data_IF_219892240086
#
_entry.id   IF_219892240086
#
_cell.length_a   1.000
_cell.length_b   1.000
_cell.length_c   1.000
_cell.angle_alpha   90.00
_cell.angle_beta   90.00
_cell.angle_gamma   90.00
#
_symmetry.space_group_name_H-M   'P 1'
#
loop_
_entity.id
_entity.type
_entity.pdbx_description
1 polymer ?
#
# COMPACT_ATOMS: atom_id res chain seq x y z
N UNK A 1 -24.21 -21.91 0.00
CA UNK A 1 -23.03 -21.06 -0.02
C UNK A 1 -23.11 -20.80 1.15
N UNK A 2 -21.75 -21.65 1.98
CA UNK A 2 -21.56 -20.87 3.18
C UNK A 2 -21.18 -19.17 3.64
N UNK A 3 -22.12 -18.63 4.20
CA UNK A 3 -21.57 -17.13 4.66
C UNK A 3 -20.42 -17.25 5.26
N UNK A 4 -19.51 -16.39 3.96
CA UNK A 4 -17.84 -16.45 4.41
C UNK A 4 -18.03 -15.21 4.98
N UNK A 5 -17.19 -15.16 6.31
CA UNK A 5 -16.89 -14.15 7.05
C UNK A 5 -15.90 -13.46 6.61
N UNK A 6 -16.29 -11.69 5.89
CA UNK A 6 -15.51 -11.50 5.29
C UNK A 6 -14.28 -10.46 6.35
N UNK A 7 -14.63 -10.63 7.62
CA UNK A 7 -13.80 -9.87 8.99
C UNK A 7 -14.47 -10.81 10.09
N UNK A 8 -13.67 -10.48 11.21
CA UNK A 8 -13.91 -11.14 12.60
C UNK A 8 -14.96 -10.16 13.48
N UNK A 9 -15.57 -8.77 13.17
CA UNK A 9 -16.72 -8.40 13.49
C UNK A 9 -18.02 -8.81 12.50
N UNK A 10 -18.97 -8.56 13.47
CA UNK A 10 -20.11 -8.61 12.69
C UNK A 10 -20.78 -7.54 12.06
N UNK A 11 -20.45 -6.75 11.24
CA UNK A 11 -20.18 -5.94 10.44
C UNK A 11 -21.76 -6.22 9.18
N UNK A 12 -22.86 -5.28 9.35
CA UNK A 12 -23.53 -6.49 8.28
C UNK A 12 -23.21 -5.26 6.95
N UNK A 13 -22.36 -6.45 5.97
CA UNK A 13 -22.13 -6.48 4.52
C UNK A 13 -23.54 -5.81 3.95
N UNK A 14 -23.94 -4.51 3.30
CA UNK A 14 -24.53 -4.03 2.57
C UNK A 14 -24.69 -5.26 0.73
N UNK A 15 -25.21 -6.58 0.97
CA UNK A 15 -25.21 -7.17 -0.51
C UNK A 15 -25.46 -6.07 -1.65
N UNK A 16 -26.48 -5.32 -1.62
CA UNK A 16 -26.88 -4.23 -2.67
C UNK A 16 -26.95 -3.03 -2.53
N UNK A 17 -25.74 -2.49 -2.82
CA UNK A 17 -25.34 -1.08 -2.94
C UNK A 17 -26.16 -0.32 -3.75
N UNK A 18 -27.02 0.75 -3.11
CA UNK A 18 -28.22 1.38 -4.28
C UNK A 18 -26.85 2.77 -4.71
N UNK A 19 -26.07 3.49 -4.33
CA UNK A 19 -25.29 4.18 -4.98
C UNK A 19 -24.43 3.21 -6.09
N UNK A 20 -25.00 4.43 -6.75
CA UNK A 20 -24.47 4.09 -8.28
C UNK A 20 -22.82 3.91 -8.70
N UNK A 21 -22.05 5.10 -7.46
CA UNK A 21 -20.88 5.44 -7.81
C UNK A 21 -19.69 3.78 -7.38
N UNK A 22 -20.66 3.57 -5.97
CA UNK A 22 -20.02 2.42 -5.50
C UNK A 22 -20.26 1.06 -6.75
N UNK A 23 -21.17 1.01 -7.21
CA UNK A 23 -21.61 0.01 -8.25
C UNK A 23 -20.35 0.26 -9.61
N UNK A 24 -19.96 0.80 -10.01
CA UNK A 24 -19.72 1.32 -11.03
C UNK A 24 -17.99 1.27 -10.91
N UNK A 25 -17.35 1.55 -9.47
CA UNK A 25 -16.31 1.10 -9.07
C UNK A 25 -15.91 -0.40 -8.56
N UNK A 26 -16.66 -0.91 -8.19
CA UNK A 26 -16.90 -2.42 -8.50
C UNK A 26 -16.61 -3.19 -9.66
N UNK A 27 -17.66 -2.75 -10.52
CA UNK A 27 -17.58 -2.63 -12.02
C UNK A 27 -16.21 -3.18 -13.06
N UNK A 28 -15.86 -1.78 -12.22
CA UNK A 28 -13.84 -1.42 -12.91
C UNK A 28 -13.40 -2.34 -12.07
N UNK A 29 -13.15 -2.21 -10.54
CA UNK A 29 -12.65 -3.79 -9.96
C UNK A 29 -12.84 -4.95 -10.19
N UNK A 30 -14.02 -5.75 -10.64
CA UNK A 30 -14.03 -6.86 -11.39
C UNK A 30 -13.49 -6.46 -12.85
N UNK A 31 -13.68 -6.49 -13.57
CA UNK A 31 -13.11 -6.10 -14.72
C UNK A 31 -11.17 -5.65 -14.92
N UNK A 32 -10.86 -4.79 -13.89
CA UNK A 32 -9.68 -5.04 -14.12
C UNK A 32 -8.64 -6.19 -13.13
N UNK A 33 -9.37 -6.66 -11.92
CA UNK A 33 -9.08 -7.19 -10.85
C UNK A 33 -9.20 -8.67 -10.98
N UNK A 34 -10.04 -9.09 -11.62
CA UNK A 34 -11.15 -10.27 -11.30
C UNK A 34 -11.69 -10.49 -10.43
N UNK A 35 -11.54 -9.81 -9.16
CA UNK A 35 -12.51 -9.46 -7.94
C UNK A 35 -12.86 -8.30 -7.28
N UNK A 36 -13.80 -7.96 -6.07
CA UNK A 36 -13.89 -6.83 -5.83
C UNK A 36 -12.70 -6.50 -4.32
N UNK A 37 -11.57 -5.78 -4.14
CA UNK A 37 -11.08 -6.13 -2.78
C UNK A 37 -11.78 -5.99 -1.57
N UNK A 38 -11.37 -7.08 -0.74
CA UNK A 38 -12.08 -6.86 0.63
C UNK A 38 -12.37 -5.32 1.75
N UNK A 39 -10.93 -5.03 0.87
CA UNK A 39 -10.79 -3.52 1.86
C UNK A 39 -12.03 -2.37 1.35
N UNK A 40 -12.24 -2.65 0.04
CA UNK A 40 -13.09 -1.23 -0.58
C UNK A 40 -14.93 -2.20 -0.10
N UNK A 41 -15.29 -3.20 0.28
CA UNK A 41 -16.41 -3.70 0.85
C UNK A 41 -16.54 -3.39 2.08
N UNK A 42 -15.20 -3.28 3.07
CA UNK A 42 -15.38 -2.85 4.74
C UNK A 42 -15.66 -1.08 4.39
N UNK A 43 -15.05 -0.40 3.77
CA UNK A 43 -15.28 0.99 3.80
C UNK A 43 -16.89 1.08 3.17
N UNK A 44 -17.39 0.34 2.22
CA UNK A 44 -18.74 1.14 1.76
C UNK A 44 -19.93 0.75 2.78
N UNK A 45 -19.57 0.43 4.13
CA UNK A 45 -20.69 1.16 5.55
C UNK A 45 -20.94 2.73 5.20
N UNK A 46 -19.93 3.18 5.25
CA UNK A 46 -20.04 4.81 5.27
C UNK A 46 -19.40 5.22 3.78
N UNK A 47 -20.85 5.39 2.83
CA UNK A 47 -20.52 6.47 1.68
C UNK A 47 -19.21 7.58 1.96
N UNK A 48 -18.99 8.29 2.49
CA UNK A 48 -18.60 9.57 2.56
C UNK A 48 -16.91 8.82 3.37
N UNK A 49 -16.74 8.15 4.22
CA UNK A 49 -15.48 6.95 4.59
C UNK A 49 -15.15 6.52 2.98
N UNK A 50 -16.07 5.75 1.81
CA UNK A 50 -15.71 5.37 1.22
C UNK A 50 -15.45 6.06 -0.10
N UNK A 51 -15.88 7.12 -0.09
CA UNK A 51 -15.10 8.55 -0.66
C UNK A 51 -13.80 8.84 -0.53
N UNK A 52 -13.54 9.32 0.79
CA UNK A 52 -12.76 9.63 1.18
C UNK A 52 -11.24 8.56 0.83
N UNK A 53 -11.61 7.32 1.84
CA UNK A 53 -10.72 6.78 1.37
C UNK A 53 -10.51 6.04 -0.14
N UNK A 54 -11.00 6.04 -1.00
CA UNK A 54 -11.05 6.17 -2.45
C UNK A 54 -10.23 7.29 -3.12
N UNK A 55 -10.13 8.43 -2.96
CA UNK A 55 -9.68 9.50 -3.00
C UNK A 55 -8.02 9.70 -2.47
N UNK A 56 -8.02 9.04 -1.54
CA UNK A 56 -6.62 9.18 -1.00
C UNK A 56 -5.94 7.86 -1.63
N UNK A 57 -6.56 6.84 -1.41
CA UNK A 57 -5.91 5.69 -2.38
C UNK A 57 -5.75 5.80 -3.72
N UNK A 58 -6.25 6.63 -4.27
CA UNK A 58 -5.78 6.74 -5.67
C UNK A 58 -4.85 7.88 -6.25
N UNK A 59 -4.70 8.60 -5.19
CA UNK A 59 -3.33 9.74 -4.90
C UNK A 59 -2.33 9.47 -4.58
N UNK A 60 -2.58 8.41 -4.01
CA UNK A 60 -1.59 7.69 -3.45
C UNK A 60 -0.45 6.66 -4.51
N UNK A 61 -1.69 5.58 -4.51
CA UNK A 61 -0.58 4.74 -5.22
C UNK A 61 -0.95 4.62 -6.75
N UNK A 62 -1.81 5.51 -7.40
CA UNK A 62 -2.39 5.77 -8.81
C UNK A 62 -1.35 7.06 -9.59
N UNK A 63 -1.77 7.97 -8.65
CA UNK A 63 -1.31 9.32 -9.47
C UNK A 63 0.66 8.70 -9.90
N UNK A 64 1.08 8.99 -10.50
CA UNK A 64 2.24 9.14 -11.53
C UNK A 64 2.99 10.13 -10.78
N UNK A 65 2.87 10.50 -9.57
CA UNK A 65 3.61 11.69 -8.69
C UNK A 65 5.21 10.58 -8.50
N UNK A 66 6.46 11.56 -7.88
CA UNK A 66 7.01 11.54 -7.38
C UNK A 66 8.11 9.63 -7.17
N UNK A 67 6.56 8.96 -7.12
CA UNK A 67 7.51 7.67 -7.30
C UNK A 67 6.72 6.68 -7.98
N UNK A 68 7.50 5.80 -8.90
CA UNK A 68 6.95 5.08 -9.64
C UNK A 68 5.89 4.11 -9.10
N UNK A 69 4.96 3.54 -9.91
CA UNK A 69 4.18 2.55 -9.07
C UNK A 69 4.47 1.26 -9.14
N UNK A 70 6.01 1.14 -9.59
CA UNK A 70 6.74 -0.13 -9.02
C UNK A 70 7.13 0.28 -7.74
N UNK A 71 8.02 1.45 -7.65
CA UNK A 71 8.58 1.56 -6.41
C UNK A 71 7.41 1.69 -5.30
N UNK A 72 6.13 2.43 -5.27
CA UNK A 72 5.40 2.24 -4.81
C UNK A 72 4.57 0.81 -4.02
N UNK A 73 4.89 0.40 -4.82
CA UNK A 73 4.66 -0.97 -4.47
C UNK A 73 5.60 -2.18 -3.88
N UNK A 74 6.82 -1.55 -4.33
CA UNK A 74 7.78 -2.10 -3.56
C UNK A 74 7.98 -1.78 -1.82
N UNK A 75 7.38 -0.40 -1.46
CA UNK A 75 7.40 -0.17 -0.29
C UNK A 75 5.96 -0.33 0.46
N UNK A 76 4.91 -0.94 -0.25
CA UNK A 76 3.97 -1.25 0.27
C UNK A 76 4.21 -2.97 0.40
N UNK A 77 4.31 -3.88 0.07
CA UNK A 77 4.58 -4.64 0.27
C UNK A 77 6.28 -5.07 1.42
N UNK A 78 7.21 -4.22 1.65
CA UNK A 78 7.87 -4.27 2.92
C UNK A 78 7.10 -3.51 3.83
N UNK A 79 6.41 -2.57 3.96
CA UNK A 79 5.41 -1.89 4.58
C UNK A 79 4.97 -2.98 5.41
N UNK A 80 3.96 -4.05 4.44
CA UNK A 80 3.16 -4.89 4.45
C UNK A 80 3.78 -6.33 5.35
N UNK A 81 4.93 -6.58 4.91
CA UNK A 81 5.82 -7.73 5.65
C UNK A 81 5.98 -7.18 7.13
N UNK A 82 6.75 -6.13 7.11
CA UNK A 82 7.20 -6.03 8.62
C UNK A 82 5.87 -5.89 9.71
N UNK A 83 4.45 -5.35 9.45
CA UNK A 83 3.70 -5.20 9.58
C UNK A 83 2.88 -6.53 10.30
N UNK A 84 3.37 -7.94 9.08
CA UNK A 84 3.12 -8.99 8.99
C UNK A 84 1.41 -9.28 8.57
N UNK A 85 0.89 -7.96 8.01
CA UNK A 85 -0.61 -8.38 7.43
C UNK A 85 -0.72 -9.03 6.25
N UNK A 86 -0.99 -9.96 6.66
CA UNK A 86 -1.22 -11.06 5.34
C UNK A 86 -2.02 -10.68 3.83
N UNK A 87 -3.38 -10.37 4.72
CA UNK A 87 -3.50 -9.93 3.30
C UNK A 87 -3.05 -8.97 2.29
N UNK A 88 -2.76 -7.44 3.12
CA UNK A 88 -1.84 -6.96 2.66
C UNK A 88 -0.73 -7.17 1.85
N UNK A 89 0.54 -8.16 2.14
CA UNK A 89 1.23 -8.91 1.45
C UNK A 89 0.88 -9.35 0.42
N UNK A 90 -0.08 -9.98 0.24
CA UNK A 90 -1.05 -11.05 -0.97
C UNK A 90 -1.07 -10.16 -2.00
N UNK A 91 -1.56 -8.91 -1.37
CA UNK A 91 -2.45 -7.77 -2.37
C UNK A 91 -1.01 -7.06 -3.16
N UNK A 92 -0.44 -6.57 -2.59
CA UNK A 92 0.56 -5.38 -2.93
C UNK A 92 1.59 -6.77 -4.19
N UNK A 93 1.74 -7.78 -3.39
CA UNK A 93 3.15 -8.59 -3.86
C UNK A 93 2.12 -8.93 -5.26
N UNK A 94 0.83 -9.64 -5.40
CA UNK A 94 0.76 -9.46 -6.85
C UNK A 94 0.64 -8.59 -7.66
N UNK A 95 -0.12 -7.36 -7.33
CA UNK A 95 0.21 -6.20 -8.23
C UNK A 95 2.20 -6.21 -8.66
N UNK A 96 2.59 -5.86 -7.69
CA UNK A 96 4.25 -6.05 -8.03
C UNK A 96 4.52 -7.04 -9.13
N UNK A 97 4.20 -8.58 -8.47
CA UNK A 97 4.18 -9.13 -9.63
C UNK A 97 3.86 -9.02 -11.39
N UNK A 98 3.16 -8.33 -11.09
CA UNK A 98 2.39 -7.69 -12.65
C UNK A 98 3.11 -6.49 -13.29
N UNK A 99 3.44 -5.68 -12.25
CA UNK A 99 3.92 -4.45 -12.89
C UNK A 99 5.39 -4.91 -13.30
N UNK A 100 6.51 -5.38 -12.41
CA UNK A 100 7.74 -6.15 -12.67
C UNK A 100 7.28 -7.00 -14.11
N UNK A 101 6.19 -7.84 -14.81
CA UNK A 101 6.26 -8.76 -15.30
C UNK A 101 7.28 -9.97 -14.69
N UNK A 102 7.88 -10.45 -13.68
CA UNK A 102 8.54 -10.54 -12.80
C UNK A 102 8.05 -11.62 -11.71
N UNK A 103 7.31 -12.60 -11.62
CA UNK A 103 6.36 -13.17 -10.23
C UNK A 103 7.59 -13.38 -8.97
N UNK A 104 8.81 -14.22 -9.69
CA UNK A 104 10.19 -14.85 -8.89
C UNK A 104 10.79 -13.22 -7.96
N UNK A 105 10.99 -12.17 -8.70
CA UNK A 105 11.47 -11.21 -8.06
C UNK A 105 10.71 -10.59 -7.43
N UNK A 106 9.01 -10.18 -7.52
CA UNK A 106 8.21 -10.07 -6.43
C UNK A 106 8.16 -10.80 -5.63
N UNK A 107 7.92 -12.39 -5.31
CA UNK A 107 8.26 -12.79 -4.39
C UNK A 107 9.63 -12.57 -3.29
N UNK A 108 10.82 -12.95 -3.93
CA UNK A 108 11.89 -12.55 -3.06
C UNK A 108 12.21 -11.12 -2.49
N UNK A 109 11.34 -10.00 -2.79
CA UNK A 109 11.27 -8.80 -2.37
C UNK A 109 10.34 -9.13 -1.23
N UNK A 110 9.12 -10.04 -1.26
CA UNK A 110 8.18 -10.08 -0.12
C UNK A 110 8.69 -11.00 0.73
N UNK A 111 9.46 -12.01 0.83
CA UNK A 111 10.29 -12.94 1.15
C UNK A 111 11.33 -12.29 2.16
N UNK A 112 12.61 -11.43 1.61
CA UNK A 112 13.37 -11.02 2.01
C UNK A 112 14.48 -10.25 1.20
N UNK A 113 13.89 -8.58 1.11
CA UNK A 113 14.48 -7.45 0.02
C UNK A 113 15.45 -7.48 0.13
N UNK A 114 15.97 -7.52 1.68
CA UNK A 114 17.65 -7.62 1.59
C UNK A 114 18.25 -8.11 0.68
N UNK A 115 18.28 -9.64 0.18
CA UNK A 115 19.15 -10.04 -0.67
C UNK A 115 18.16 -10.70 -1.73
N UNK A 116 17.20 -9.48 -2.24
CA UNK A 116 16.34 -9.33 -3.23
C UNK A 116 17.48 -8.70 -4.56
N UNK A 117 17.52 -9.38 -5.56
CA UNK A 117 18.37 -9.09 -6.61
C UNK A 117 17.59 -7.68 -7.35
N UNK A 118 17.50 -6.51 -6.31
CA UNK A 118 16.96 -4.94 -7.12
C UNK A 118 18.14 -4.10 -6.85
N UNK A 119 17.88 -3.11 -7.34
CA UNK A 119 18.99 -2.04 -7.48
C UNK A 119 19.20 -1.30 -6.07
N UNK A 120 20.46 -1.04 -6.05
CA UNK A 120 21.27 -0.08 -4.55
C UNK A 120 20.29 1.03 -4.37
N UNK A 121 19.71 1.81 -5.09
CA UNK A 121 18.57 2.65 -4.73
C UNK A 121 17.56 1.87 -4.53
N UNK A 122 16.99 1.17 -4.93
CA UNK A 122 15.67 0.29 -4.24
C UNK A 122 15.92 0.04 -3.19
N UNK A 123 16.77 -0.68 -2.86
CA UNK A 123 17.56 -1.24 -1.54
C UNK A 123 18.06 -0.32 -0.52
N UNK A 124 18.54 1.82 -0.36
CA UNK A 124 18.21 2.16 -0.07
C UNK A 124 16.93 2.62 0.62
N UNK A 125 16.30 3.00 -0.21
CA UNK A 125 14.64 3.31 -0.07
C UNK A 125 14.07 2.19 0.93
N UNK A 126 14.15 1.08 0.52
CA UNK A 126 13.39 -0.10 1.26
C UNK A 126 13.93 0.08 2.75
N UNK A 127 15.21 -0.04 3.08
CA UNK A 127 15.90 0.03 4.39
C UNK A 127 15.31 1.57 5.25
N UNK A 128 15.35 2.31 4.29
CA UNK A 128 14.81 3.64 5.54
C UNK A 128 13.32 3.30 5.50
N UNK A 129 12.44 2.33 4.56
CA UNK A 129 10.82 1.94 4.86
C UNK A 129 10.73 1.34 5.78
N UNK A 130 11.64 -0.05 5.73
CA UNK A 130 11.45 -0.85 7.29
C UNK A 130 11.91 -0.16 8.42
N UNK A 131 13.30 0.15 8.30
CA UNK A 131 13.35 1.17 9.54
C UNK A 131 12.19 2.10 9.97
N UNK A 132 11.50 3.18 9.18
CA UNK A 132 10.41 4.28 9.43
C UNK A 132 9.16 3.55 9.91
N UNK A 133 9.04 2.09 9.31
CA UNK A 133 7.65 1.73 9.74
C UNK A 133 7.96 0.66 11.50
N UNK A 134 8.66 0.12 11.43
CA UNK A 134 9.55 -0.62 12.75
C UNK A 134 10.04 0.64 13.59
N UNK A 135 10.45 1.59 13.54
CA UNK A 135 11.69 2.39 14.96
C UNK A 135 11.19 3.68 14.00
N UNK A 136 10.17 4.74 13.79
CA UNK A 136 9.85 5.75 13.48
C UNK A 136 11.12 7.08 13.97
N UNK A 137 10.53 6.44 15.64
CA UNK A 137 11.58 7.29 16.36
C UNK A 137 12.85 7.37 16.64
N UNK A 138 13.50 6.52 15.66
CA UNK A 138 15.55 6.11 15.34
C UNK A 138 15.72 6.99 14.35
N UNK A 139 14.89 7.58 13.42
CA UNK A 139 15.10 8.03 12.01
C UNK A 139 15.72 9.33 12.49
N UNK A 140 16.82 9.63 11.67
CA UNK A 140 17.81 10.68 12.07
C UNK A 140 18.27 11.25 10.57
N UNK A 141 18.96 12.18 10.41
CA UNK A 141 19.65 13.05 9.19
C UNK A 141 20.33 12.50 7.87
N UNK A 142 20.87 11.51 9.19
CA UNK A 142 22.46 10.23 8.17
C UNK A 142 21.23 9.39 7.72
N UNK A 143 19.73 9.44 7.88
CA UNK A 143 18.84 7.87 7.22
C UNK A 143 18.24 9.02 6.09
N UNK A 144 18.04 10.32 6.10
CA UNK A 144 17.70 11.13 4.86
C UNK A 144 18.82 11.37 4.09
N UNK A 145 20.13 11.52 4.61
CA UNK A 145 20.96 11.57 3.46
C UNK A 145 21.32 10.64 2.75
N UNK A 146 21.13 9.48 3.63
CA UNK A 146 21.61 8.12 2.36
C UNK A 146 20.11 8.44 1.33
N UNK A 147 19.08 8.83 1.39
CA UNK A 147 18.26 9.12 0.13
C UNK A 147 18.80 10.18 -0.49
N UNK A 148 18.86 11.59 -0.22
CA UNK A 148 19.33 12.16 -0.88
C UNK A 148 20.30 11.96 -1.54
N UNK A 149 21.45 10.85 -1.30
CA UNK A 149 22.87 10.84 -2.41
C UNK A 149 22.36 9.94 -3.44
N UNK A 150 21.03 9.37 -3.60
CA UNK A 150 20.64 8.42 -4.18
C UNK A 150 19.05 9.17 -5.40
N UNK A 151 19.66 10.22 -5.17
CA UNK A 151 19.15 11.43 -6.47
C UNK A 151 17.09 11.05 -6.03
N UNK A 152 17.21 10.66 -4.59
CA UNK A 152 15.42 11.11 -4.44
C UNK A 152 14.91 12.42 -3.97
N UNK A 153 15.50 13.35 -4.24
CA UNK A 153 15.24 15.31 -4.31
C UNK A 153 15.38 15.72 -5.58
N UNK A 154 15.25 15.20 -6.65
CA UNK A 154 14.97 15.96 -8.03
C UNK A 154 13.53 15.42 -8.12
N UNK A 155 12.61 16.95 -7.84
CA UNK A 155 11.70 17.43 -8.04
C UNK A 155 12.02 19.13 -8.60
N UNK A 156 11.03 19.41 -10.08
CA UNK A 156 10.59 20.65 -10.49
C UNK A 156 9.78 21.59 -9.26
N UNK A 157 9.43 21.35 -8.15
CA UNK A 157 9.17 22.05 -7.28
C UNK A 157 9.76 21.64 -5.86
N UNK A 158 10.48 22.73 -5.89
CA UNK A 158 11.97 22.73 -4.32
C UNK A 158 11.25 22.52 -3.06
N UNK A 159 9.97 22.69 -3.04
CA UNK A 159 8.93 23.13 -1.80
C UNK A 159 8.85 21.56 -1.62
N UNK A 160 8.72 19.99 -2.10
CA UNK A 160 8.35 19.05 -1.67
C UNK A 160 9.45 17.89 -2.32
N UNK A 161 9.66 17.02 -1.29
CA UNK A 161 10.68 16.33 -1.77
C UNK A 161 10.07 14.85 -2.03
N UNK A 162 10.77 14.03 -2.54
CA UNK A 162 10.45 12.47 -2.44
C UNK A 162 10.16 11.75 -1.43
N UNK A 163 11.43 12.27 -0.35
CA UNK A 163 10.94 11.69 1.22
C UNK A 163 9.91 12.78 1.70
N UNK A 164 9.76 13.90 1.24
CA UNK A 164 8.51 13.69 2.31
C UNK A 164 7.19 12.99 1.50
N UNK A 165 7.11 12.82 0.25
CA UNK A 165 6.17 11.99 -0.35
C UNK A 165 6.50 10.51 0.33
N UNK A 166 7.40 10.20 0.76
CA UNK A 166 7.61 8.93 1.31
C UNK A 166 7.32 8.89 2.95
N UNK A 167 7.73 9.69 3.78
CA UNK A 167 7.23 10.20 4.84
C UNK A 167 5.36 10.50 4.61
N UNK A 168 4.92 10.85 4.04
CA UNK A 168 3.34 11.01 3.30
C UNK A 168 2.95 9.47 3.56
N UNK A 169 3.44 8.85 1.90
CA UNK A 169 3.34 7.71 1.84
C UNK A 169 3.18 6.71 3.22
N UNK A 170 3.83 6.56 3.74
CA UNK A 170 4.38 5.81 5.45
C UNK A 170 3.51 6.22 6.47
N UNK A 171 3.56 7.32 6.75
CA UNK A 171 2.27 7.88 7.44
C UNK A 171 1.16 7.39 7.17
N UNK A 172 0.90 7.12 5.95
CA UNK A 172 -0.89 7.06 5.54
C UNK A 172 -0.71 5.04 5.23
N UNK A 173 0.43 4.67 5.12
CA UNK A 173 0.14 3.35 4.75
C UNK A 173 0.38 2.49 6.34
N UNK A 174 1.36 3.27 7.44
CA UNK A 174 1.60 2.70 8.36
C UNK A 174 1.00 3.53 10.04
N UNK A 175 -0.76 4.27 9.32
CA UNK A 175 -1.40 5.11 10.39
C UNK A 175 -1.67 4.08 11.15
N UNK A 176 -1.26 4.34 12.63
CA UNK A 176 -1.24 3.49 13.96
C UNK A 176 -3.01 2.86 13.65
N UNK A 177 -2.36 1.88 14.46
CA UNK A 177 -3.16 0.55 14.20
C UNK A 177 -4.96 0.58 14.05
N UNK A 178 -5.15 1.61 13.47
CA UNK A 178 -6.61 1.59 12.94
C UNK A 178 -7.21 1.21 12.16
N UNK A 179 -6.31 1.56 10.83
CA UNK A 179 -6.57 1.32 9.59
C UNK A 179 -5.69 -0.12 9.40
N UNK A 180 -4.69 -0.43 9.47
CA UNK A 180 -3.75 -2.01 10.16
C UNK A 180 -5.07 -2.46 10.70
N UNK A 181 -5.58 -2.14 12.10
CA UNK A 181 -6.60 -3.12 12.95
C UNK A 181 -7.71 -3.35 11.85
N UNK A 182 -8.18 -2.37 11.12
CA UNK A 182 -9.09 -3.06 10.09
C UNK A 182 -9.03 -3.96 8.66
N UNK A 183 -7.94 -4.32 8.63
CA UNK A 183 -7.19 -4.53 7.84
C UNK A 183 -7.08 -5.73 8.21
N UNK A 184 -6.39 -6.05 9.64
CA UNK A 184 -6.44 -7.40 10.40
C UNK A 184 -7.33 -7.77 10.50
N UNK A 185 -8.44 -7.36 10.46
CA UNK A 185 -10.21 -7.94 10.39
C UNK A 185 -10.33 -8.81 9.37
N UNK A 186 -9.81 -8.19 8.24
CA UNK A 186 -10.10 -8.95 7.24
C UNK A 186 -9.23 -10.64 6.79
N UNK A 187 -10.10 -11.84 7.19
CA UNK A 187 -9.27 -12.79 6.89
C UNK A 187 -9.80 -13.27 5.75
N UNK A 188 -8.66 -13.77 5.55
CA UNK A 188 -8.14 -14.32 4.14
C UNK A 188 -8.50 -15.57 3.94
#
# INVERSE_FOLDING_TARGET
MKNEKLWSLKIPIKKNFKDKDIQNYFKICKEKLGLIPNILKTNTIDKKKFDAFNIFYNRLMQDDNYLSKIEKEMIAVVVSTTNRCLYCCVSHSYTLAKLLKDPIKAKNILINYEVAQISKKHKIMLDFVSKLTQNSHKINDGDRDKLRKIKFNEFPDKNVTNIDFLFEMLWKISPDLSLTGLIHFCNV
#
